data_IF_775636452354
#
_entry.id   IF_775636452354
#
_cell.length_a   1.000
_cell.length_b   1.000
_cell.length_c   1.000
_cell.angle_alpha   90.00
_cell.angle_beta   90.00
_cell.angle_gamma   90.00
#
_symmetry.space_group_name_H-M   'P 1'
#
loop_
_entity.id
_entity.type
_entity.pdbx_description
1 polymer ?
#
# COMPACT_ATOMS: atom_id res chain seq x y z
N UNK A 1 -0.81 -17.82 -11.60
CA UNK A 1 -1.15 -16.92 -10.18
C UNK A 1 -1.20 -15.81 -10.08
N UNK A 2 -2.31 -15.07 -10.42
CA UNK A 2 -2.45 -12.92 -10.65
C UNK A 2 -3.75 -13.34 -9.33
N UNK A 3 -3.28 -13.12 -8.39
CA UNK A 3 -4.74 -12.82 -7.20
C UNK A 3 -4.24 -11.76 -7.06
N UNK A 4 -4.85 -10.53 -7.45
CA UNK A 4 -4.87 -9.03 -6.55
C UNK A 4 -5.51 -9.43 -5.61
N UNK A 5 -5.26 -10.80 -5.19
CA UNK A 5 -5.89 -10.28 -3.55
C UNK A 5 -5.27 -8.97 -2.95
N UNK A 6 -5.85 -8.35 -1.47
CA UNK A 6 -5.67 -7.32 -1.11
C UNK A 6 -4.13 -8.16 0.15
N UNK A 7 -4.40 -9.43 0.45
CA UNK A 7 -3.45 -9.98 1.26
C UNK A 7 -1.84 -9.86 0.44
N UNK A 8 -2.29 -10.29 -0.55
CA UNK A 8 -0.96 -10.55 -1.64
C UNK A 8 -0.28 -9.31 -2.54
N UNK A 9 -1.04 -8.26 -2.37
CA UNK A 9 -0.58 -6.78 -2.49
C UNK A 9 -0.10 -6.10 -1.31
N UNK A 10 -0.58 -6.67 0.05
CA UNK A 10 0.20 -5.55 1.04
C UNK A 10 1.54 -6.54 1.49
N UNK A 11 1.42 -7.95 1.60
CA UNK A 11 2.80 -8.62 1.33
C UNK A 11 3.63 -8.13 0.32
N UNK A 12 3.56 -8.27 -0.97
CA UNK A 12 4.48 -7.60 -1.75
C UNK A 12 4.86 -6.39 -1.60
N UNK A 13 4.04 -5.10 -1.07
CA UNK A 13 4.33 -3.85 -1.21
C UNK A 13 4.93 -3.70 0.27
N UNK A 14 4.80 -4.22 1.25
CA UNK A 14 5.76 -4.52 2.44
C UNK A 14 7.13 -4.93 1.91
N UNK A 15 7.05 -5.78 1.63
CA UNK A 15 8.44 -6.74 1.04
C UNK A 15 9.24 -6.05 0.35
N UNK A 16 8.13 -5.36 -0.47
CA UNK A 16 9.49 -4.23 -1.75
C UNK A 16 9.95 -3.02 -1.11
N UNK A 17 9.57 -2.70 -0.21
CA UNK A 17 9.37 -0.98 0.19
C UNK A 17 9.74 -1.17 1.79
N UNK A 18 10.13 -2.42 2.68
CA UNK A 18 10.57 -2.64 3.84
C UNK A 18 12.45 -2.35 3.94
N UNK A 19 13.20 -2.49 2.96
CA UNK A 19 14.76 -1.71 2.40
C UNK A 19 14.63 -0.22 2.54
N UNK A 20 13.68 0.40 2.32
CA UNK A 20 13.84 2.00 2.47
C UNK A 20 12.55 2.63 3.50
N UNK A 21 12.17 1.35 4.54
CA UNK A 21 10.57 2.39 5.20
C UNK A 21 11.62 3.61 5.97
N UNK A 22 12.22 3.86 6.64
CA UNK A 22 13.39 4.88 6.83
C UNK A 22 12.93 6.14 5.86
N UNK A 23 12.94 6.18 4.88
CA UNK A 23 13.27 7.27 3.59
C UNK A 23 11.66 7.20 2.90
N UNK A 24 10.20 5.96 3.18
CA UNK A 24 9.33 6.09 2.56
C UNK A 24 8.69 6.72 3.93
N UNK A 25 8.42 7.88 3.78
CA UNK A 25 7.12 8.75 4.72
C UNK A 25 5.76 8.46 4.00
N UNK A 26 5.47 8.31 2.44
CA UNK A 26 3.82 8.48 2.26
C UNK A 26 3.87 7.49 1.11
N UNK A 27 2.97 6.60 1.09
CA UNK A 27 2.53 6.26 -0.46
C UNK A 27 1.06 6.26 -0.76
N UNK A 28 0.95 6.45 -2.11
CA UNK A 28 -0.49 7.07 -2.45
C UNK A 28 -1.00 5.63 -3.27
N UNK A 29 -2.28 5.26 -3.17
CA UNK A 29 -2.81 4.06 -3.52
C UNK A 29 -4.37 4.69 -4.54
N UNK A 30 -4.62 3.91 -5.55
CA UNK A 30 -6.05 4.34 -6.16
C UNK A 30 -6.96 3.68 -5.07
N UNK A 31 -8.54 3.91 -5.28
CA UNK A 31 -9.20 3.23 -4.54
C UNK A 31 -9.58 1.81 -4.67
N UNK A 32 -8.25 1.10 -5.48
CA UNK A 32 -8.57 -0.24 -5.38
C UNK A 32 -8.86 -1.14 -4.25
N UNK A 33 -9.68 -2.46 -4.43
CA UNK A 33 -9.90 -3.21 -3.53
C UNK A 33 -8.57 -3.82 -3.19
N UNK A 34 -7.56 -4.51 -4.03
CA UNK A 34 -6.30 -4.78 -3.32
C UNK A 34 -5.45 -3.84 -2.54
N UNK A 35 -5.86 -2.82 -1.83
CA UNK A 35 -5.50 -1.63 -1.31
C UNK A 35 -6.63 -1.58 0.36
N UNK A 36 -7.24 -2.40 -0.17
CA UNK A 36 -8.36 -2.31 1.52
C UNK A 36 -7.55 -2.90 2.88
N UNK A 37 -6.34 -3.56 2.97
CA UNK A 37 -5.53 -3.60 4.19
C UNK A 37 -3.89 -2.35 4.15
N UNK A 38 -4.38 -1.35 3.94
CA UNK A 38 -3.19 -0.04 3.93
C UNK A 38 -2.97 0.19 5.28
N UNK A 39 -3.91 -0.08 5.95
CA UNK A 39 -3.31 -0.13 7.53
C UNK A 39 -2.22 -0.94 7.58
N UNK A 40 -2.39 -1.89 7.55
CA UNK A 40 -1.31 -2.91 7.81
C UNK A 40 0.12 -2.33 6.93
N UNK A 41 0.19 -1.99 5.39
CA UNK A 41 1.01 -1.82 4.78
C UNK A 41 1.72 -0.36 5.81
N UNK A 42 0.74 0.68 5.96
CA UNK A 42 1.16 1.82 6.95
C UNK A 42 1.88 1.84 8.55
N UNK A 43 1.79 0.55 9.34
CA UNK A 43 2.09 0.27 10.06
C UNK A 43 3.22 -0.66 9.70
N UNK A 44 3.52 -1.36 9.11
CA UNK A 44 4.59 -2.11 9.05
C UNK A 44 5.79 -1.35 8.37
N UNK A 45 5.24 -0.38 7.56
CA UNK A 45 6.67 0.68 6.82
C UNK A 45 6.68 2.33 7.19
N UNK A 46 6.22 2.42 8.69
CA UNK A 46 5.69 3.48 9.17
C UNK A 46 5.47 4.54 8.46
N UNK A 47 5.00 4.51 7.24
CA UNK A 47 4.33 5.41 6.22
C UNK A 47 2.62 5.57 6.36
N UNK A 48 2.69 6.87 5.53
CA UNK A 48 1.25 7.35 5.63
C UNK A 48 0.66 6.94 4.18
N UNK A 49 -0.28 5.97 4.36
CA UNK A 49 -0.89 5.49 2.97
C UNK A 49 -2.38 6.79 2.28
N UNK A 50 -2.42 7.13 1.38
CA UNK A 50 -2.96 8.18 0.92
C UNK A 50 -4.20 7.86 -0.26
N UNK A 51 -5.08 7.71 -0.41
CA UNK A 51 -5.77 7.62 -1.33
C UNK A 51 -6.29 8.60 -2.67
N UNK A 52 -6.15 8.56 -3.63
CA UNK A 52 -6.63 9.29 -4.80
C UNK A 52 -8.23 9.31 -4.34
N UNK A 53 -8.77 10.81 -4.92
CA UNK A 53 -10.17 11.37 -4.36
C UNK A 53 -11.01 10.55 -5.28
N UNK A 54 -12.07 10.10 -5.51
CA UNK A 54 -13.10 8.79 -6.28
C UNK A 54 -13.18 9.96 -7.57
N UNK A 55 -13.00 10.93 -8.09
CA UNK A 55 -13.22 11.04 -9.54
C UNK A 55 -11.52 12.21 -9.74
N UNK A 56 -10.04 11.27 -9.70
CA UNK A 56 -9.08 11.51 -10.28
C UNK A 56 -9.12 11.02 -11.26
N UNK A 57 -9.61 10.73 -12.28
CA UNK A 57 -9.37 10.18 -14.21
C UNK A 57 -9.32 11.15 -15.05
#
# INVERSE_FOLDING_TARGET
>A
MNSKSAADVTKATISLLNPFKDIVHTITADNGKEFSYHEKISQALSAEVCFAHPYSS
#
